data_IF_212678427646
#
_entry.id   IF_212678427646
#
_cell.length_a   1.000
_cell.length_b   1.000
_cell.length_c   1.000
_cell.angle_alpha   90.00
_cell.angle_beta   90.00
_cell.angle_gamma   90.00
#
_symmetry.space_group_name_H-M   'P 1'
#
loop_
_entity.id
_entity.type
_entity.pdbx_description
1 polymer ?
#
# COMPACT_ATOMS: atom_id res chain seq x y z
N UNK A 1 -17.52 -31.34 -50.24
CA UNK A 1 -19.30 -31.24 -50.70
C UNK A 1 -19.73 -30.28 -49.41
N UNK A 2 -19.85 -28.99 -49.89
CA UNK A 2 -21.29 -28.70 -49.76
C UNK A 2 -21.51 -27.67 -48.21
N UNK A 3 -21.03 -26.41 -48.76
CA UNK A 3 -22.36 -25.00 -48.99
C UNK A 3 -22.48 -24.74 -47.95
N UNK A 4 -22.87 -23.88 -47.25
CA UNK A 4 -23.42 -22.21 -47.96
C UNK A 4 -23.89 -20.95 -46.62
N UNK A 5 -23.84 -20.05 -46.13
CA UNK A 5 -24.84 -19.08 -46.76
C UNK A 5 -25.26 -18.70 -45.15
N UNK A 6 -25.82 -17.56 -44.82
CA UNK A 6 -25.98 -16.26 -45.06
C UNK A 6 -25.70 -15.15 -44.28
N UNK A 7 -25.29 -13.90 -45.23
CA UNK A 7 -25.20 -12.96 -44.90
C UNK A 7 -26.60 -12.43 -44.73
N UNK A 8 -26.75 -11.26 -43.62
CA UNK A 8 -27.75 -10.21 -43.89
C UNK A 8 -27.17 -8.72 -43.47
N UNK A 9 -27.04 -7.87 -44.09
CA UNK A 9 -27.40 -6.42 -44.72
C UNK A 9 -28.50 -5.60 -43.70
N UNK A 10 -27.68 -4.71 -43.14
CA UNK A 10 -28.76 -3.79 -43.29
C UNK A 10 -28.07 -2.22 -43.31
N UNK A 11 -28.07 -1.25 -44.43
CA UNK A 11 -27.34 -0.23 -44.86
C UNK A 11 -28.55 1.33 -44.45
N UNK A 12 -28.22 2.16 -44.38
CA UNK A 12 -29.05 3.44 -43.96
C UNK A 12 -29.26 4.31 -42.60
N UNK A 13 -28.78 5.05 -42.85
CA UNK A 13 -28.35 6.75 -43.92
C UNK A 13 -27.64 7.81 -43.31
N UNK A 14 -27.46 8.27 -44.51
CA UNK A 14 -26.51 9.88 -44.25
C UNK A 14 -27.81 10.34 -44.68
N UNK A 15 -27.26 11.43 -43.27
CA UNK A 15 -27.54 13.15 -42.99
C UNK A 15 -26.86 13.92 -42.59
N UNK A 16 -26.22 14.95 -44.08
CA UNK A 16 -25.28 15.71 -43.87
C UNK A 16 -26.59 17.25 -44.03
N UNK A 17 -26.14 17.74 -42.53
CA UNK A 17 -26.57 19.55 -43.16
C UNK A 17 -25.90 20.11 -42.55
N UNK A 18 -24.83 21.10 -42.97
CA UNK A 18 -24.07 22.43 -43.08
C UNK A 18 -24.46 23.68 -42.47
N UNK A 19 -23.71 24.29 -41.99
CA UNK A 19 -23.73 25.81 -41.95
C UNK A 19 -24.72 25.99 -40.58
N UNK A 20 -24.32 27.56 -39.45
CA UNK A 20 -23.85 28.51 -39.72
C UNK A 20 -23.35 29.04 -38.68
N UNK A 21 -22.53 29.59 -39.03
CA UNK A 21 -21.42 31.07 -38.14
C UNK A 21 -22.00 31.95 -37.05
N UNK A 22 -22.11 32.10 -36.01
CA UNK A 22 -22.91 33.48 -35.04
C UNK A 22 -22.17 33.24 -33.75
N UNK A 23 -20.92 34.20 -33.48
CA UNK A 23 -20.44 35.03 -32.54
C UNK A 23 -21.79 35.17 -31.15
N UNK A 24 -20.98 35.17 -30.25
CA UNK A 24 -20.70 35.79 -28.93
C UNK A 24 -21.83 36.33 -27.89
N UNK A 25 -21.22 36.94 -26.78
CA UNK A 25 -21.85 36.10 -25.81
C UNK A 25 -23.10 37.04 -25.23
N UNK A 26 -23.98 36.59 -24.38
CA UNK A 26 -24.73 37.50 -23.83
C UNK A 26 -24.71 37.16 -22.43
N UNK A 27 -24.80 37.72 -21.49
CA UNK A 27 -24.39 38.03 -20.21
C UNK A 27 -25.88 37.72 -19.76
N UNK A 28 -26.26 36.02 -18.71
CA UNK A 28 -27.10 35.97 -17.92
C UNK A 28 -27.52 36.70 -16.87
N UNK A 29 -28.80 37.16 -17.01
CA UNK A 29 -29.31 37.60 -15.72
C UNK A 29 -29.00 37.39 -13.75
N UNK A 30 -28.84 37.88 -13.12
CA UNK A 30 -28.84 37.58 -11.94
C UNK A 30 -29.83 36.85 -11.51
N UNK A 31 -29.39 35.64 -10.70
CA UNK A 31 -30.69 34.83 -9.70
C UNK A 31 -30.98 35.85 -8.90
N UNK A 32 -32.35 36.10 -8.46
CA UNK A 32 -32.71 36.92 -7.27
C UNK A 32 -32.05 35.63 -5.84
N UNK A 33 -32.05 36.27 -4.96
CA UNK A 33 -31.54 35.78 -3.50
C UNK A 33 -32.82 34.43 -3.28
N UNK A 34 -31.95 33.50 -2.57
CA UNK A 34 -32.91 31.95 -2.40
C UNK A 34 -34.16 32.58 -0.80
N UNK A 35 -34.87 32.65 -1.09
CA UNK A 35 -36.02 32.72 0.55
C UNK A 35 -35.34 31.75 1.72
N UNK A 36 -35.25 32.88 2.72
CA UNK A 36 -34.91 32.80 3.82
C UNK A 36 -36.12 31.65 4.68
N UNK A 37 -35.53 30.62 4.68
CA UNK A 37 -36.75 29.28 5.68
C UNK A 37 -36.37 29.75 6.98
N UNK A 38 -37.24 30.07 7.56
CA UNK A 38 -37.25 30.45 9.17
C UNK A 38 -38.06 29.19 9.43
N UNK A 39 -37.40 28.58 10.57
CA UNK A 39 -37.44 27.11 10.94
C UNK A 39 -38.76 27.45 12.03
N UNK A 40 -39.80 26.91 12.12
CA UNK A 40 -40.76 26.47 12.96
C UNK A 40 -40.11 26.60 14.55
N UNK A 41 -40.97 27.41 15.38
CA UNK A 41 -40.13 26.88 17.07
C UNK A 41 -41.04 26.03 17.30
N UNK A 42 -40.23 24.80 17.74
CA UNK A 42 -40.69 23.79 18.02
C UNK A 42 -41.48 24.54 19.77
N UNK A 43 -42.62 23.97 20.36
CA UNK A 43 -43.20 24.39 21.97
C UNK A 43 -42.24 23.18 22.72
N UNK A 44 -41.69 23.73 24.25
CA UNK A 44 -41.13 23.14 24.80
C UNK A 44 -41.99 22.08 25.50
N UNK A 45 -41.70 20.80 25.42
CA UNK A 45 -42.51 20.13 26.18
C UNK A 45 -41.82 20.16 27.35
N UNK A 46 -43.03 19.98 28.57
CA UNK A 46 -42.28 20.22 29.74
C UNK A 46 -42.69 18.58 30.36
N UNK A 47 -41.36 18.09 30.46
CA UNK A 47 -41.71 17.12 31.47
C UNK A 47 -42.20 16.87 32.75
N UNK A 48 -42.84 15.99 32.77
CA UNK A 48 -43.60 16.26 34.13
C UNK A 48 -42.81 15.41 35.37
N UNK A 49 -42.38 16.13 36.42
CA UNK A 49 -41.23 15.91 37.09
C UNK A 49 -42.21 13.95 38.48
N UNK A 50 -41.55 12.91 37.89
CA UNK A 50 -41.76 11.99 38.31
C UNK A 50 -41.36 11.64 39.80
N UNK A 51 -41.69 11.79 40.78
CA UNK A 51 -41.88 11.96 41.86
C UNK A 51 -41.41 9.92 41.97
N UNK A 52 -40.10 10.03 42.50
CA UNK A 52 -39.56 8.56 43.28
C UNK A 52 -40.14 7.96 44.61
N UNK A 53 -40.73 7.37 44.79
CA UNK A 53 -41.40 6.79 46.12
C UNK A 53 -40.20 5.97 46.70
N UNK A 54 -39.33 5.57 47.58
CA UNK A 54 -38.20 5.10 47.59
C UNK A 54 -38.73 4.22 48.49
N UNK A 55 -39.03 2.66 47.80
CA UNK A 55 -38.93 1.57 48.74
C UNK A 55 -39.50 0.41 47.88
N UNK A 56 -38.06 -0.05 47.37
CA UNK A 56 -37.58 -1.62 47.75
C UNK A 56 -36.69 -1.83 47.79
N UNK A 57 -35.91 -3.21 48.20
CA UNK A 57 -34.73 -3.76 48.89
C UNK A 57 -34.07 -3.79 47.98
N UNK A 58 -32.74 -3.17 48.06
CA UNK A 58 -31.91 -3.39 47.24
C UNK A 58 -31.60 -4.92 47.06
N UNK A 59 -31.08 -5.71 46.25
CA UNK A 59 -31.08 -7.47 45.86
C UNK A 59 -29.40 -7.12 46.32
N UNK A 60 -29.05 -7.89 47.67
CA UNK A 60 -27.74 -7.95 48.19
C UNK A 60 -26.89 -8.40 46.82
N UNK A 61 -25.92 -8.07 46.25
CA UNK A 61 -24.72 -7.94 45.30
C UNK A 61 -24.13 -9.18 45.86
N UNK A 62 -23.48 -10.28 45.30
CA UNK A 62 -23.04 -11.28 45.81
C UNK A 62 -21.57 -10.57 45.10
N UNK A 63 -20.71 -10.61 45.65
CA UNK A 63 -18.80 -10.60 45.33
C UNK A 63 -19.03 -11.15 43.60
N UNK A 64 -18.47 -10.24 42.80
CA UNK A 64 -17.85 -10.39 41.56
C UNK A 64 -16.73 -11.28 41.52
N UNK A 65 -16.67 -12.01 41.24
CA UNK A 65 -15.70 -12.93 41.17
C UNK A 65 -15.34 -12.71 39.89
N UNK A 66 -13.80 -12.01 39.93
CA UNK A 66 -13.23 -11.47 37.90
C UNK A 66 -12.58 -13.10 38.18
N UNK A 67 -12.70 -13.50 36.83
CA UNK A 67 -11.68 -14.31 36.27
C UNK A 67 -10.34 -14.11 36.42
N UNK A 68 -9.23 -14.83 36.75
CA UNK A 68 -7.93 -14.64 36.90
C UNK A 68 -7.81 -14.14 35.36
N UNK A 69 -6.77 -13.04 35.60
CA UNK A 69 -6.27 -11.91 34.70
C UNK A 69 -6.01 -13.33 33.57
N UNK A 70 -6.20 -12.84 32.26
CA UNK A 70 -5.24 -13.52 31.35
C UNK A 70 -3.96 -13.60 31.26
N UNK A 71 -3.21 -14.80 31.10
CA UNK A 71 -1.77 -14.50 31.40
C UNK A 71 -1.54 -13.66 30.01
N UNK A 72 -0.61 -12.63 30.26
CA UNK A 72 -0.35 -11.98 29.19
C UNK A 72 1.05 -12.45 28.41
N UNK A 73 0.45 -12.54 27.25
CA UNK A 73 1.44 -13.27 26.47
C UNK A 73 3.23 -13.09 26.95
N UNK A 74 3.66 -13.84 27.05
CA UNK A 74 5.04 -13.56 27.60
C UNK A 74 6.02 -13.54 26.49
N UNK A 75 6.52 -11.98 26.47
CA UNK A 75 7.48 -12.07 25.16
C UNK A 75 8.44 -12.79 25.18
N UNK A 76 8.29 -13.37 23.86
CA UNK A 76 9.18 -13.76 23.42
C UNK A 76 10.39 -13.53 23.51
N UNK A 77 11.79 -14.47 24.24
CA UNK A 77 12.81 -13.52 24.43
C UNK A 77 13.56 -14.16 23.60
N UNK A 78 13.49 -14.19 22.48
CA UNK A 78 14.48 -14.52 21.37
C UNK A 78 15.84 -13.21 21.23
N UNK A 79 16.77 -13.96 20.50
CA UNK A 79 17.73 -12.59 20.55
C UNK A 79 17.91 -12.47 19.12
N UNK A 80 18.35 -11.13 18.56
CA UNK A 80 19.20 -10.95 17.29
C UNK A 80 20.72 -11.72 17.17
N UNK A 81 20.45 -12.70 16.32
CA UNK A 81 21.51 -13.88 15.55
C UNK A 81 21.01 -14.11 14.55
N UNK A 82 22.23 -14.87 13.54
CA UNK A 82 22.26 -14.94 12.51
C UNK A 82 21.38 -16.08 12.32
N UNK A 83 20.59 -16.03 11.18
CA UNK A 83 19.32 -17.22 10.95
C UNK A 83 17.96 -16.61 10.56
N UNK A 84 17.17 -17.40 10.28
CA UNK A 84 15.92 -17.34 10.61
C UNK A 84 15.01 -17.94 10.59
N UNK A 85 13.99 -17.11 11.35
CA UNK A 85 13.35 -17.25 12.30
C UNK A 85 11.59 -17.13 12.38
N UNK A 86 10.86 -17.82 12.76
CA UNK A 86 9.11 -17.53 13.04
C UNK A 86 9.23 -17.09 14.12
N UNK A 87 8.11 -15.78 14.36
CA UNK A 87 7.72 -15.40 15.66
C UNK A 87 6.52 -14.48 15.80
N UNK A 88 6.09 -14.08 17.39
CA UNK A 88 5.18 -13.27 17.27
C UNK A 88 4.84 -12.00 18.57
N UNK A 89 4.40 -11.12 18.25
CA UNK A 89 4.10 -10.20 19.08
C UNK A 89 2.66 -9.77 19.07
N UNK A 90 2.29 -8.79 19.93
CA UNK A 90 1.04 -7.93 20.51
C UNK A 90 0.88 -7.10 19.93
N UNK A 91 0.00 -6.79 18.94
CA UNK A 91 -0.03 -5.14 18.45
C UNK A 91 -1.37 -5.01 18.08
N UNK A 92 -1.57 -3.31 18.75
CA UNK A 92 -3.33 -3.28 18.47
C UNK A 92 -4.35 -4.43 18.78
N UNK A 93 -4.47 -5.33 19.74
CA UNK A 93 -5.26 -5.82 20.59
C UNK A 93 -4.88 -7.84 19.88
N UNK A 94 -4.46 -8.03 18.75
CA UNK A 94 -3.72 -9.06 18.31
C UNK A 94 -3.02 -9.18 17.95
N UNK A 95 -2.31 -11.41 18.04
CA UNK A 95 -0.83 -11.30 18.11
C UNK A 95 -0.88 -11.23 16.80
N UNK A 96 -0.09 -11.31 16.45
CA UNK A 96 0.72 -10.99 14.86
C UNK A 96 1.88 -11.42 14.69
N UNK A 97 1.73 -12.17 13.95
CA UNK A 97 3.47 -13.56 12.63
C UNK A 97 3.63 -12.59 12.54
N UNK A 98 5.03 -12.95 12.59
CA UNK A 98 6.26 -12.43 11.61
C UNK A 98 7.28 -13.73 11.53
N UNK A 99 8.00 -13.84 10.03
CA UNK A 99 9.36 -14.25 9.98
C UNK A 99 10.34 -13.24 9.40
N UNK A 100 11.52 -13.33 10.66
CA UNK A 100 12.56 -12.92 10.26
C UNK A 100 13.55 -13.27 9.54
N UNK A 101 14.39 -12.89 8.88
CA UNK A 101 16.00 -13.30 8.13
C UNK A 101 17.19 -12.58 8.84
N UNK A 102 17.98 -12.97 9.39
CA UNK A 102 19.14 -12.11 9.83
C UNK A 102 20.37 -12.54 9.36
N UNK A 103 20.99 -12.35 8.68
CA UNK A 103 22.25 -12.42 7.80
C UNK A 103 23.78 -12.76 8.74
N UNK A 104 24.61 -14.13 8.01
CA UNK A 104 25.24 -14.54 8.42
C UNK A 104 26.43 -13.24 8.67
N UNK A 105 26.17 -12.20 7.89
CA UNK A 105 27.46 -11.32 8.36
C UNK A 105 27.15 -10.36 9.51
N UNK A 106 25.58 -11.00 9.84
CA UNK A 106 24.95 -9.71 11.14
C UNK A 106 26.09 -9.32 12.57
N UNK A 107 26.25 -8.16 12.93
CA UNK A 107 26.94 -7.86 14.25
C UNK A 107 25.77 -7.01 14.89
N UNK A 108 25.74 -7.34 16.18
CA UNK A 108 25.19 -6.22 17.40
C UNK A 108 25.82 -5.10 17.63
N UNK A 109 27.01 -4.79 16.99
CA UNK A 109 27.64 -3.25 17.65
C UNK A 109 28.03 -2.48 15.90
N UNK A 110 27.32 -3.29 15.29
CA UNK A 110 27.17 -2.31 13.59
C UNK A 110 26.11 -2.59 13.28
N UNK A 111 25.26 -1.23 13.04
CA UNK A 111 23.85 -1.42 12.46
C UNK A 111 23.78 -1.26 10.87
N UNK A 112 22.77 -2.15 10.79
CA UNK A 112 22.72 -2.77 9.39
C UNK A 112 21.32 -2.64 8.86
N UNK A 113 21.22 -2.19 7.74
CA UNK A 113 19.74 -1.89 6.78
C UNK A 113 18.45 -3.12 7.47
N UNK A 114 17.12 -2.42 7.25
CA UNK A 114 16.11 -3.30 7.97
C UNK A 114 15.12 -3.33 6.42
N UNK A 115 14.67 -3.94 5.62
CA UNK A 115 13.64 -4.84 4.73
C UNK A 115 12.67 -4.77 5.03
N UNK A 116 11.52 -4.07 5.08
CA UNK A 116 9.81 -5.01 5.33
C UNK A 116 9.69 -5.64 3.75
N UNK A 117 9.31 -6.79 3.47
CA UNK A 117 8.68 -7.22 2.59
C UNK A 117 7.48 -8.46 3.01
N UNK A 118 6.60 -7.24 2.40
CA UNK A 118 4.76 -7.66 2.39
C UNK A 118 3.88 -8.79 1.53
N UNK A 119 4.03 -9.86 1.97
CA UNK A 119 3.47 -10.88 0.72
C UNK A 119 1.84 -10.02 0.57
N UNK A 120 0.95 -11.16 -0.61
CA UNK A 120 0.07 -10.49 -1.71
C UNK A 120 -1.05 -11.45 -0.33
N UNK A 121 -2.12 -10.84 -0.81
CA UNK A 121 -3.60 -11.59 -0.65
C UNK A 121 -3.55 -12.99 -0.79
N UNK A 122 -4.07 -13.70 0.44
CA UNK A 122 -4.11 -15.37 0.29
C UNK A 122 -2.45 -16.11 0.52
N UNK A 123 -1.48 -15.14 0.35
CA UNK A 123 -0.34 -15.44 0.89
C UNK A 123 0.60 -15.41 2.40
N UNK A 124 1.70 -16.16 2.33
CA UNK A 124 2.11 -15.85 3.50
C UNK A 124 3.39 -15.32 3.76
N UNK A 125 4.20 -15.04 5.02
CA UNK A 125 5.50 -14.69 4.93
C UNK A 125 6.83 -15.60 4.53
N UNK A 126 6.78 -17.20 4.69
CA UNK A 126 7.50 -17.90 4.29
C UNK A 126 7.22 -18.42 2.68
N UNK A 127 6.07 -18.02 2.06
CA UNK A 127 5.88 -18.12 0.29
C UNK A 127 6.47 -16.48 0.33
N UNK A 128 6.65 -15.39 0.56
CA UNK A 128 7.32 -14.23 0.20
C UNK A 128 8.75 -14.19 -0.02
N UNK A 129 9.02 -14.86 0.90
CA UNK A 129 10.71 -14.93 1.21
C UNK A 129 10.89 -15.38 -0.18
N UNK A 130 10.82 -16.96 0.05
CA UNK A 130 10.88 -17.86 -1.27
C UNK A 130 10.34 -17.22 -2.33
N UNK A 131 9.41 -16.28 -2.18
CA UNK A 131 8.88 -15.45 -4.12
C UNK A 131 10.36 -14.75 -4.64
N UNK A 132 10.14 -14.26 -3.74
CA UNK A 132 11.21 -12.85 -3.78
C UNK A 132 12.77 -13.10 -3.57
N UNK A 133 13.46 -14.26 -2.96
CA UNK A 133 14.49 -14.74 -3.08
C UNK A 133 15.09 -13.86 -2.08
N UNK A 134 14.37 -12.52 -1.39
CA UNK A 134 15.32 -11.04 -0.57
C UNK A 134 16.33 -11.96 0.59
N UNK A 135 15.88 -13.17 0.99
CA UNK A 135 16.67 -13.41 2.14
C UNK A 135 18.66 -14.42 1.93
N UNK A 136 18.47 -14.73 0.28
CA UNK A 136 19.46 -14.57 0.01
C UNK A 136 19.90 -13.78 -0.46
N UNK A 137 19.63 -12.39 -0.50
CA UNK A 137 20.05 -11.70 -1.18
C UNK A 137 20.67 -10.77 -0.04
N UNK A 138 19.99 -10.81 1.08
CA UNK A 138 20.22 -10.42 2.38
C UNK A 138 21.26 -10.36 2.77
N UNK A 139 21.98 -12.11 2.67
CA UNK A 139 23.05 -12.80 3.19
C UNK A 139 24.36 -12.18 2.77
N UNK A 140 23.97 -11.83 1.10
CA UNK A 140 25.34 -11.15 -0.08
C UNK A 140 25.28 -9.93 0.38
N UNK A 141 24.21 -8.94 0.65
CA UNK A 141 24.41 -7.37 1.18
C UNK A 141 24.88 -6.88 2.16
N UNK A 142 24.01 -7.71 3.27
CA UNK A 142 24.11 -7.67 4.66
C UNK A 142 22.97 -6.82 5.15
N UNK A 143 21.79 -7.06 4.89
CA UNK A 143 20.72 -6.02 5.31
C UNK A 143 19.80 -7.25 6.23
N UNK A 144 18.99 -6.98 7.51
CA UNK A 144 17.98 -8.00 7.75
C UNK A 144 16.78 -7.86 7.03
N UNK A 145 16.04 -8.40 6.45
CA UNK A 145 14.82 -8.83 5.71
C UNK A 145 13.59 -9.45 6.97
N UNK A 146 12.38 -8.57 7.34
CA UNK A 146 11.42 -9.19 7.89
C UNK A 146 9.97 -9.32 6.95
N UNK A 147 9.45 -10.46 7.07
CA UNK A 147 8.27 -10.75 6.56
C UNK A 147 7.10 -10.89 6.99
N UNK A 148 6.09 -9.92 7.30
CA UNK A 148 5.04 -9.82 8.44
C UNK A 148 3.48 -10.73 7.80
N UNK A 149 3.05 -11.06 8.51
CA UNK A 149 1.94 -12.00 8.44
C UNK A 149 0.42 -11.28 8.54
N UNK A 150 0.07 -10.94 7.41
CA UNK A 150 -1.24 -10.64 7.01
C UNK A 150 -2.42 -11.46 8.02
N UNK A 151 -3.70 -10.47 8.19
CA UNK A 151 -4.52 -11.33 9.09
C UNK A 151 -5.86 -11.66 7.79
N UNK A 152 -6.49 -12.42 9.05
CA UNK A 152 -7.73 -13.43 8.27
C UNK A 152 -7.77 -14.81 7.32
N UNK A 153 -8.76 -15.25 7.27
CA UNK A 153 -8.45 -16.67 6.90
C UNK A 153 -7.92 -16.66 5.42
N UNK A 154 -8.36 -15.78 4.58
CA UNK A 154 -7.37 -15.30 3.35
C UNK A 154 -6.16 -14.06 3.71
N UNK A 155 -4.98 -14.40 4.09
CA UNK A 155 -4.35 -13.12 4.75
C UNK A 155 -4.09 -12.26 3.67
N UNK A 156 -4.57 -10.81 4.42
CA UNK A 156 -4.65 -9.38 3.56
C UNK A 156 -4.28 -8.52 4.35
N UNK A 157 -3.78 -7.21 4.20
CA UNK A 157 -3.54 -6.18 4.32
C UNK A 157 -4.93 -5.32 4.28
N UNK A 158 -5.21 -4.55 5.28
CA UNK A 158 -5.95 -3.48 5.42
C UNK A 158 -5.40 -2.46 4.56
N UNK A 159 -5.57 -1.95 3.51
CA UNK A 159 -5.53 -0.57 3.16
C UNK A 159 -6.21 0.41 3.19
N UNK A 160 -7.17 0.81 4.57
CA UNK A 160 -7.82 1.54 4.06
C UNK A 160 -6.46 2.74 4.95
N UNK A 161 -6.76 4.30 4.91
CA UNK A 161 -5.62 5.29 5.39
C UNK A 161 -6.23 5.57 6.81
N UNK A 162 -5.10 5.98 7.59
CA UNK A 162 -5.51 6.64 8.92
C UNK A 162 -4.81 5.78 10.17
N UNK A 163 -5.01 6.54 11.67
CA UNK A 163 -4.58 6.07 12.80
C UNK A 163 -5.72 4.48 13.11
N UNK A 164 -6.67 4.25 12.62
CA UNK A 164 -7.80 2.68 13.25
C UNK A 164 -7.08 1.64 12.60
N UNK A 165 -6.04 2.10 11.03
CA UNK A 165 -5.44 0.95 10.53
C UNK A 165 -4.70 -0.28 11.02
N UNK A 166 -5.06 -1.16 11.45
CA UNK A 166 -4.31 -2.02 12.84
C UNK A 166 -2.87 -3.03 12.00
N UNK A 167 -2.82 -2.45 10.71
CA UNK A 167 -2.29 -3.24 10.25
C UNK A 167 -0.68 -2.43 9.86
N UNK A 168 -1.12 -0.95 9.72
CA UNK A 168 0.05 0.07 9.71
C UNK A 168 0.31 0.30 11.08
N UNK A 169 -0.82 0.35 12.46
CA UNK A 169 0.22 0.11 13.79
C UNK A 169 1.35 -0.90 14.09
N UNK A 170 0.76 -2.49 13.36
CA UNK A 170 1.52 -3.44 13.23
C UNK A 170 2.99 -3.10 13.22
N UNK A 171 2.93 -2.72 11.72
CA UNK A 171 4.41 -2.46 11.33
C UNK A 171 4.94 -1.29 12.02
N UNK A 172 4.08 -0.92 12.25
CA UNK A 172 4.70 0.55 13.09
C UNK A 172 5.45 -0.02 14.76
N UNK A 173 4.46 -1.15 15.31
CA UNK A 173 5.26 -1.40 16.50
C UNK A 173 6.28 -2.93 15.88
N UNK A 174 6.43 -3.25 14.82
CA UNK A 174 7.16 -4.42 14.68
C UNK A 174 8.72 -3.42 14.35
N UNK A 175 8.61 -2.87 14.01
CA UNK A 175 9.66 -1.90 13.48
C UNK A 175 10.17 -1.45 15.01
N UNK A 176 9.86 -0.71 16.00
CA UNK A 176 10.07 -0.62 17.26
C UNK A 176 10.67 -2.06 18.22
N UNK A 177 9.85 -2.94 18.19
CA UNK A 177 10.30 -4.54 18.67
C UNK A 177 12.03 -4.61 17.88
N UNK A 178 12.02 -4.51 16.62
CA UNK A 178 12.93 -4.89 16.19
C UNK A 178 14.61 -3.89 16.52
N UNK A 179 13.87 -2.61 16.52
CA UNK A 179 14.98 -1.58 16.99
C UNK A 179 15.75 -1.88 17.94
N UNK A 180 14.92 -2.36 19.34
CA UNK A 180 15.28 -2.66 20.49
C UNK A 180 16.09 -3.97 20.63
N UNK A 181 15.74 -4.62 19.69
CA UNK A 181 15.73 -6.04 19.41
C UNK A 181 17.51 -6.28 18.82
N UNK A 182 17.69 -5.75 17.46
CA UNK A 182 18.52 -5.83 16.73
C UNK A 182 19.46 -4.30 16.18
N UNK A 183 20.85 -4.43 16.04
CA UNK A 183 21.58 -3.40 15.42
C UNK A 183 20.82 -3.18 14.25
N UNK A 184 19.85 -1.81 13.92
CA UNK A 184 19.30 -2.10 12.91
C UNK A 184 19.77 -0.20 12.16
N UNK A 185 19.79 0.06 11.67
CA UNK A 185 20.48 1.48 10.94
C UNK A 185 19.00 1.88 10.60
N UNK A 186 18.76 3.46 11.71
CA UNK A 186 17.44 3.72 11.72
C UNK A 186 17.26 4.66 10.56
N UNK A 187 18.47 5.22 9.82
CA UNK A 187 17.39 5.83 8.77
C UNK A 187 17.72 5.16 7.19
N UNK A 188 17.77 3.16 7.31
CA UNK A 188 17.70 2.64 6.13
C UNK A 188 16.51 1.91 6.46
N UNK A 189 15.66 1.89 6.84
CA UNK A 189 14.55 1.40 6.82
C UNK A 189 13.36 1.09 5.77
N UNK A 190 12.92 0.10 4.91
CA UNK A 190 12.91 -0.09 3.43
C UNK A 190 11.44 -1.02 3.98
N UNK A 191 10.48 -0.74 2.99
CA UNK A 191 9.36 -1.66 2.53
C UNK A 191 9.22 -1.76 0.97
N UNK A 192 9.29 -3.11 1.24
CA UNK A 192 8.37 -3.49 -0.39
C UNK A 192 7.45 -4.71 -0.33
N UNK A 193 7.05 -5.12 -1.18
CA UNK A 193 6.09 -6.37 -1.28
C UNK A 193 5.00 -6.58 -2.63
N UNK A 194 3.74 -7.10 -2.85
CA UNK A 194 3.73 -7.78 -3.89
C UNK A 194 2.04 -7.47 -3.52
N UNK A 195 1.58 -7.13 -5.00
CA UNK A 195 0.11 -7.26 -5.45
C UNK A 195 -0.95 -6.42 -3.64
N UNK A 196 -1.57 -7.05 -3.35
CA UNK A 196 -1.87 -5.92 -1.84
C UNK A 196 -0.97 -6.17 -1.13
N UNK A 197 0.02 -6.83 -0.90
CA UNK A 197 1.24 -6.33 -0.18
C UNK A 197 2.45 -4.89 -0.69
N UNK A 198 2.11 -5.02 -2.28
CA UNK A 198 2.94 -3.81 -2.46
C UNK A 198 1.55 -2.41 -2.32
N UNK A 199 0.48 -2.66 -2.52
CA UNK A 199 -0.35 -1.73 -1.85
C UNK A 199 -0.32 -1.46 -0.01
N UNK A 200 0.38 -2.32 0.49
CA UNK A 200 0.78 -1.76 1.55
C UNK A 200 1.41 -1.29 2.25
N UNK A 201 2.54 -1.64 1.05
CA UNK A 201 4.22 -0.76 0.79
C UNK A 201 3.92 0.31 0.49
N UNK A 202 2.37 0.74 -0.33
CA UNK A 202 2.06 2.49 -0.77
C UNK A 202 1.58 3.05 0.74
N UNK A 203 1.18 2.53 1.00
CA UNK A 203 0.40 2.83 2.65
C UNK A 203 1.55 3.12 3.83
N UNK A 204 2.46 2.33 3.95
CA UNK A 204 3.49 2.54 4.84
C UNK A 204 4.52 3.82 4.53
N UNK A 205 5.20 3.99 2.70
CA UNK A 205 5.57 5.10 2.86
C UNK A 205 4.74 6.50 2.69
N UNK A 206 3.27 6.57 2.84
CA UNK A 206 2.23 7.60 3.21
C UNK A 206 2.36 8.07 4.77
N UNK A 207 2.20 6.75 5.63
CA UNK A 207 1.86 7.08 7.02
C UNK A 207 3.03 6.60 7.66
N UNK A 208 3.89 6.24 7.58
CA UNK A 208 5.54 5.79 8.34
C UNK A 208 6.34 6.28 7.37
N UNK A 209 6.20 8.01 6.58
CA UNK A 209 7.39 8.75 6.05
C UNK A 209 8.27 8.88 6.82
N UNK A 210 7.89 9.24 8.42
CA UNK A 210 9.46 9.80 8.97
C UNK A 210 10.23 8.24 9.74
N UNK A 211 9.60 7.22 9.01
CA UNK A 211 10.70 5.66 9.83
C UNK A 211 10.63 5.17 8.57
N UNK A 212 10.17 5.53 7.05
CA UNK A 212 10.53 4.49 5.93
C UNK A 212 11.56 5.57 4.96
N UNK A 213 12.32 4.87 5.09
CA UNK A 213 13.59 5.58 4.21
C UNK A 213 13.26 6.11 2.06
N UNK A 214 12.72 4.74 1.81
CA UNK A 214 12.09 4.46 0.60
C UNK A 214 11.22 3.12 0.65
N UNK A 215 10.41 3.21 -0.32
CA UNK A 215 9.86 1.84 -0.84
C UNK A 215 9.51 1.69 -2.41
N UNK A 216 9.21 0.38 -2.40
CA UNK A 216 9.78 -0.56 -3.47
C UNK A 216 8.37 -1.46 -3.67
N UNK A 217 7.08 -0.77 -4.40
CA UNK A 217 5.97 -1.74 -4.46
C UNK A 217 6.04 -2.70 -6.09
N UNK A 218 5.52 -3.80 -6.19
CA UNK A 218 5.25 -5.08 -6.84
C UNK A 218 4.13 -5.42 -7.37
N UNK A 219 3.61 -4.72 -8.40
CA UNK A 219 2.70 -4.76 -9.20
C UNK A 219 1.52 -4.55 -8.01
N UNK A 220 1.26 -3.47 -7.45
CA UNK A 220 0.96 -3.10 -6.19
C UNK A 220 -1.00 -2.50 -6.34
N UNK A 221 -1.40 -3.37 -5.53
CA UNK A 221 -2.75 -2.71 -5.32
C UNK A 221 -2.83 -1.29 -4.68
N UNK A 222 -3.12 -0.13 -5.46
CA UNK A 222 -2.73 0.62 -4.77
C UNK A 222 -4.27 1.51 -4.53
N UNK A 223 -5.08 0.82 -3.84
CA UNK A 223 -6.53 1.11 -3.42
C UNK A 223 -6.28 3.12 -2.72
N UNK A 224 -6.79 3.58 -2.36
CA UNK A 224 -6.72 5.29 -1.64
C UNK A 224 -5.93 5.82 -1.96
N UNK A 225 -5.24 5.90 -2.73
CA UNK A 225 -4.17 6.30 -3.39
C UNK A 225 -3.78 7.58 -3.23
N UNK A 226 -5.14 8.67 -2.94
CA UNK A 226 -4.99 9.79 -2.91
C UNK A 226 -5.08 10.31 -1.68
N UNK A 227 -4.88 9.36 -0.56
CA UNK A 227 -5.02 9.88 0.77
C UNK A 227 -3.48 9.96 1.36
N UNK A 228 -2.58 10.54 1.18
CA UNK A 228 -0.98 10.02 1.61
C UNK A 228 -0.32 11.39 2.34
N UNK A 229 -0.65 11.07 3.68
CA UNK A 229 0.26 12.20 4.56
C UNK A 229 1.55 12.00 4.74
N UNK A 230 2.17 12.12 3.46
CA UNK A 230 4.03 12.57 4.21
C UNK A 230 4.45 13.84 4.79
N UNK A 231 5.42 13.24 5.57
CA UNK A 231 5.78 14.55 6.42
C UNK A 231 7.38 14.61 5.85
N UNK A 232 7.99 13.99 4.47
CA UNK A 232 8.82 14.51 3.84
C UNK A 232 8.70 13.00 2.11
N UNK A 233 9.72 14.05 0.97
CA UNK A 233 9.75 12.94 0.19
C UNK A 233 9.97 11.79 0.25
N UNK A 234 9.79 10.75 -0.20
CA UNK A 234 9.66 9.59 0.28
C UNK A 234 10.23 8.37 -1.80
N UNK A 235 11.27 8.42 -1.77
CA UNK A 235 12.17 7.39 -2.79
C UNK A 235 10.89 6.44 -3.29
N UNK A 236 10.66 6.18 -4.56
CA UNK A 236 9.95 5.35 -5.23
C UNK A 236 10.32 4.38 -6.30
N UNK A 237 10.91 2.80 -6.12
CA UNK A 237 11.13 2.34 -7.03
C UNK A 237 9.64 1.64 -7.37
N UNK A 238 9.54 0.90 -8.71
CA UNK A 238 8.10 0.29 -8.80
C UNK A 238 7.99 -0.92 -10.23
N UNK A 239 7.42 -1.81 -10.23
CA UNK A 239 7.43 -2.68 -11.02
C UNK A 239 6.15 -3.00 -11.18
N UNK A 240 5.61 -3.25 -12.83
CA UNK A 240 4.19 -3.39 -13.14
C UNK A 240 4.60 -4.46 -14.44
N UNK A 241 3.49 -5.20 -14.28
CA UNK A 241 3.42 -5.76 -15.89
C UNK A 241 2.08 -5.19 -16.75
N UNK A 242 2.22 -4.72 -18.00
CA UNK A 242 1.12 -3.95 -18.29
C UNK A 242 0.04 -5.39 -19.32
N UNK A 243 0.47 -6.63 -19.17
CA UNK A 243 -0.63 -7.41 -19.21
C UNK A 243 -1.00 -8.29 -17.68
N UNK A 244 -1.11 -7.34 -16.54
CA UNK A 244 -1.59 -7.70 -15.56
C UNK A 244 -3.33 -7.52 -15.37
N UNK A 245 -3.92 -8.83 -15.09
CA UNK A 245 -4.95 -8.88 -15.46
C UNK A 245 -5.99 -8.63 -13.63
N UNK A 246 -4.66 -8.92 -12.75
CA UNK A 246 -5.17 -8.68 -11.29
C UNK A 246 -5.48 -7.69 -10.83
N UNK A 247 -4.37 -6.61 -11.20
CA UNK A 247 -4.19 -5.65 -10.93
C UNK A 247 -3.90 -4.78 -12.12
N UNK A 248 -4.97 -4.29 -12.71
CA UNK A 248 -4.93 -3.82 -14.43
C UNK A 248 -3.92 -2.63 -14.83
N UNK A 249 -2.64 -2.69 -15.67
CA UNK A 249 -2.39 -1.40 -15.90
C UNK A 249 -2.73 0.11 -15.85
N UNK A 250 -3.72 0.04 -16.65
CA UNK A 250 -4.98 1.05 -17.30
C UNK A 250 -5.73 1.37 -15.36
N UNK A 251 -5.69 0.87 -14.63
CA UNK A 251 -6.67 0.85 -13.58
C UNK A 251 -7.75 0.41 -13.51
N UNK A 252 -8.82 0.67 -12.68
CA UNK A 252 -10.38 -0.05 -12.83
C UNK A 252 -11.31 0.88 -12.26
N UNK A 253 -12.04 1.61 -12.76
CA UNK A 253 -13.31 1.83 -12.32
C UNK A 253 -13.27 3.24 -13.06
N UNK A 254 -14.06 4.25 -12.20
CA UNK A 254 -13.88 5.93 -12.34
C UNK A 254 -12.97 6.65 -11.22
N UNK A 255 -12.90 7.79 -11.97
CA UNK A 255 -11.31 8.61 -11.39
C UNK A 255 -12.42 8.72 -9.84
N UNK A 256 -13.73 8.67 -9.45
CA UNK A 256 -14.10 9.19 -8.22
C UNK A 256 -14.15 8.13 -7.81
N UNK A 257 -14.13 7.07 -7.89
CA UNK A 257 -14.06 6.00 -6.49
C UNK A 257 -13.04 5.41 -6.49
N UNK A 258 -11.92 6.05 -6.74
CA UNK A 258 -10.47 5.67 -6.30
C UNK A 258 -10.05 6.15 -4.87
N UNK A 259 -10.92 7.06 -4.48
CA UNK A 259 -10.47 7.06 -3.02
C UNK A 259 -11.25 6.74 -2.18
N UNK A 260 -12.63 5.78 -2.42
CA UNK A 260 -13.71 6.11 -1.84
C UNK A 260 -14.33 4.47 -1.42
N UNK A 261 -13.76 3.45 -2.83
CA UNK A 261 -13.80 1.98 -2.38
C UNK A 261 -13.07 1.27 -2.88
N UNK A 262 -12.91 -0.02 -1.81
CA UNK A 262 -11.40 -1.00 -2.22
C UNK A 262 -11.81 -1.26 -3.49
N UNK A 263 -10.48 -1.67 -4.65
CA UNK A 263 -10.79 -2.65 -5.11
C UNK A 263 -11.22 -1.85 -6.58
N UNK A 264 -10.78 -0.53 -6.39
CA UNK A 264 -10.49 0.44 -7.25
C UNK A 264 -9.51 0.93 -7.09
N UNK A 265 -8.17 0.75 -8.72
CA UNK A 265 -6.81 1.24 -8.57
C UNK A 265 -6.74 2.33 -9.90
N UNK A 266 -5.95 2.99 -9.52
CA UNK A 266 -5.13 3.90 -10.38
C UNK A 266 -4.68 3.46 -11.81
N UNK A 267 -4.92 4.16 -12.61
CA UNK A 267 -4.06 3.62 -13.67
C UNK A 267 -2.52 3.75 -12.96
N UNK A 268 -1.09 3.09 -13.60
CA UNK A 268 -0.41 2.33 -12.85
C UNK A 268 0.61 4.03 -12.61
N UNK A 269 0.78 4.51 -14.19
CA UNK A 269 1.41 5.49 -14.52
C UNK A 269 1.15 7.02 -14.20
N UNK A 270 -0.37 7.01 -13.61
CA UNK A 270 -0.70 8.24 -13.06
C UNK A 270 -0.39 7.70 -11.67
N UNK A 271 -0.13 6.63 -10.84
CA UNK A 271 -0.03 6.30 -9.59
C UNK A 271 1.54 6.71 -9.07
N UNK A 272 2.49 6.38 -10.00
CA UNK A 272 3.58 7.34 -10.51
C UNK A 272 4.09 8.72 -10.50
N UNK A 273 3.38 8.78 -11.14
CA UNK A 273 3.03 10.50 -11.52
C UNK A 273 2.79 11.43 -10.30
N UNK A 274 1.95 10.93 -9.39
CA UNK A 274 1.33 11.39 -8.47
C UNK A 274 2.18 10.86 -6.83
N UNK A 275 3.31 10.11 -7.31
CA UNK A 275 4.22 10.28 -6.24
C UNK A 275 5.32 11.30 -6.61
N UNK A 276 5.68 11.49 -7.82
CA UNK A 276 6.39 12.36 -8.66
C UNK A 276 6.09 13.59 -8.15
N UNK A 277 5.03 13.82 -8.21
CA UNK A 277 4.32 15.27 -7.76
C UNK A 277 4.25 15.29 -6.35
N UNK A 278 4.00 14.68 -5.44
CA UNK A 278 3.89 14.82 -4.04
C UNK A 278 5.81 15.16 -3.43
N UNK A 279 6.33 14.87 -4.28
CA UNK A 279 8.00 14.74 -3.95
C UNK A 279 8.40 15.78 -4.97
N UNK A 280 7.34 16.59 -5.68
CA UNK A 280 8.70 17.71 -5.99
C UNK A 280 9.08 17.44 -7.20
N UNK A 281 9.24 16.36 -7.77
CA UNK A 281 10.20 15.93 -8.63
C UNK A 281 9.75 16.85 -10.40
N UNK A 282 10.56 16.96 -11.54
CA UNK A 282 10.15 17.51 -12.57
C UNK A 282 8.80 16.53 -13.19
N UNK A 283 8.17 17.17 -13.77
CA UNK A 283 7.26 16.96 -14.61
C UNK A 283 6.49 15.67 -15.62
N UNK A 284 8.07 15.49 -15.98
CA UNK A 284 8.22 14.43 -17.02
C UNK A 284 9.19 13.16 -16.85
N UNK A 285 9.32 11.83 -16.88
CA UNK A 285 10.07 11.58 -16.68
C UNK A 285 11.25 11.10 -17.68
N UNK A 286 12.26 10.77 -17.27
CA UNK A 286 13.50 10.75 -17.85
C UNK A 286 13.74 8.69 -18.72
N UNK A 287 13.73 8.36 -19.91
CA UNK A 287 13.70 7.01 -20.41
C UNK A 287 15.06 6.84 -19.54
N UNK A 288 15.35 6.02 -18.56
CA UNK A 288 16.37 5.31 -18.23
C UNK A 288 16.78 3.81 -18.34
N UNK A 289 15.88 3.23 -19.08
CA UNK A 289 16.04 2.00 -19.85
C UNK A 289 14.93 1.53 -20.74
N UNK A 290 15.04 1.04 -22.04
CA UNK A 290 14.43 0.52 -23.09
C UNK A 290 14.92 -0.57 -23.76
N UNK A 291 14.98 -2.17 -23.25
CA UNK A 291 15.97 -2.94 -23.50
C UNK A 291 14.87 -3.97 -23.33
N UNK A 292 14.20 -5.33 -24.50
CA UNK A 292 13.32 -6.02 -24.17
C UNK A 292 12.54 -6.20 -23.81
N UNK A 293 11.69 -5.68 -23.89
CA UNK A 293 10.51 -5.37 -23.65
C UNK A 293 10.14 -4.80 -22.04
N UNK A 294 11.18 -4.26 -21.71
CA UNK A 294 11.17 -3.51 -20.17
C UNK A 294 11.40 -1.77 -20.34
N UNK A 295 10.59 -0.85 -20.12
CA UNK A 295 10.87 0.45 -20.11
C UNK A 295 10.81 0.80 -18.87
N UNK A 296 12.24 1.24 -18.54
CA UNK A 296 12.66 2.00 -17.02
C UNK A 296 12.30 3.13 -17.27
N UNK A 297 11.34 4.63 -16.78
CA UNK A 297 11.16 5.94 -16.45
C UNK A 297 11.33 6.37 -15.25
N UNK A 298 11.93 7.56 -15.37
CA UNK A 298 12.79 8.15 -14.06
C UNK A 298 12.14 9.55 -13.72
N UNK A 299 11.56 9.50 -12.94
CA UNK A 299 10.75 11.39 -12.43
C UNK A 299 11.82 11.85 -11.61
N UNK A 300 12.85 12.61 -11.91
CA UNK A 300 14.33 13.12 -11.44
C UNK A 300 14.02 14.81 -10.77
N UNK A 301 15.11 14.74 -9.94
CA UNK A 301 14.98 16.56 -9.53
C UNK A 301 14.31 16.86 -8.07
N UNK A 302 13.79 15.71 -7.72
CA UNK A 302 12.91 16.30 -6.62
C UNK A 302 13.45 16.70 -5.34
N UNK A 303 12.64 16.94 -4.53
CA UNK A 303 13.29 17.33 -3.11
C UNK A 303 14.31 16.40 -2.12
N UNK A 304 15.22 16.72 -1.22
CA UNK A 304 15.58 15.79 -0.51
C UNK A 304 16.29 14.90 -1.43
N UNK A 305 16.59 15.01 -2.59
CA UNK A 305 17.33 13.61 -3.60
C UNK A 305 16.35 12.55 -3.52
N UNK A 306 14.96 12.81 -3.09
CA UNK A 306 14.18 11.30 -3.51
C UNK A 306 14.24 11.40 -5.31
N UNK A 307 13.61 10.23 -5.94
CA UNK A 307 13.24 9.94 -6.85
C UNK A 307 12.32 8.91 -6.98
N UNK A 308 11.60 9.08 -8.69
CA UNK A 308 10.41 8.43 -8.87
C UNK A 308 10.81 7.16 -9.41
N UNK A 309 10.71 5.78 -9.62
CA UNK A 309 10.98 5.17 -10.71
C UNK A 309 9.87 4.34 -10.77
N UNK A 310 9.43 3.88 -12.40
CA UNK A 310 8.23 2.83 -12.89
C UNK A 310 9.42 1.81 -14.03
N UNK A 311 9.20 0.70 -13.76
CA UNK A 311 9.23 -0.19 -14.56
C UNK A 311 8.19 -1.22 -15.19
N UNK A 312 7.87 -0.68 -16.34
CA UNK A 312 7.16 -1.33 -16.96
C UNK A 312 7.72 -2.62 -17.65
N UNK A 313 6.70 -3.82 -17.36
CA UNK A 313 7.33 -5.26 -18.56
C UNK A 313 6.31 -5.20 -19.46
N UNK A 314 6.72 -5.62 -20.55
CA UNK A 314 5.51 -5.50 -21.64
C UNK A 314 5.21 -7.21 -21.61
N UNK A 315 4.23 -6.86 -21.71
CA UNK A 315 3.65 -8.83 -21.72
C UNK A 315 3.60 -9.55 -20.62
N UNK A 316 4.24 -9.37 -19.20
CA UNK A 316 4.00 -9.76 -18.25
C UNK A 316 2.64 -9.84 -17.42
N UNK A 317 2.17 -10.27 -16.67
CA UNK A 317 1.39 -10.54 -15.55
C UNK A 317 1.63 -10.31 -14.43
N UNK A 318 1.04 -10.80 -13.16
CA UNK A 318 0.99 -10.74 -11.86
C UNK A 318 1.92 -11.26 -11.03
N UNK A 319 3.14 -10.76 -11.70
CA UNK A 319 4.39 -11.40 -11.23
C UNK A 319 5.58 -10.96 -10.71
N UNK A 320 6.36 -11.61 -9.53
CA UNK A 320 8.09 -10.16 -9.01
C UNK A 320 8.73 -10.87 -9.98
N UNK A 321 8.95 -9.74 -11.26
CA UNK A 321 10.32 -9.93 -11.97
C UNK A 321 11.38 -10.99 -11.48
N UNK A 322 11.84 -11.78 -12.18
CA UNK A 322 13.18 -12.44 -11.86
C UNK A 322 12.98 -13.64 -10.34
N UNK A 323 11.93 -13.65 -10.11
CA UNK A 323 10.86 -14.86 -9.30
C UNK A 323 11.77 -15.99 -9.93
N UNK A 324 12.28 -17.23 -9.07
CA UNK A 324 12.70 -18.99 -9.44
C UNK A 324 11.84 -19.37 -9.47
N UNK A 325 10.90 -19.24 -8.81
CA UNK A 325 9.70 -20.15 -8.27
C UNK A 325 8.14 -20.62 -9.38
N UNK A 326 8.23 -19.55 -10.52
CA UNK A 326 7.22 -19.58 -11.56
C UNK A 326 7.92 -20.43 -12.84
N UNK A 327 8.34 -21.59 -13.39
CA UNK A 327 9.11 -21.71 -14.65
C UNK A 327 8.15 -21.44 -15.71
N UNK A 328 8.81 -20.73 -16.69
CA UNK A 328 8.09 -20.15 -18.14
C UNK A 328 8.00 -18.78 -18.03
N UNK A 329 8.10 -17.65 -17.11
CA UNK A 329 8.52 -16.30 -16.97
C UNK A 329 9.70 -16.11 -17.16
N UNK A 330 10.18 -16.05 -18.07
CA UNK A 330 12.14 -15.17 -18.32
C UNK A 330 11.95 -13.76 -18.04
N UNK A 331 11.72 -13.55 -16.63
CA UNK A 331 12.53 -11.90 -16.68
C UNK A 331 13.48 -11.33 -16.84
N UNK A 332 13.43 -10.59 -18.09
CA UNK A 332 14.71 -9.29 -18.21
C UNK A 332 15.43 -9.14 -17.12
N UNK A 333 14.63 -8.75 -16.11
CA UNK A 333 14.90 -7.89 -14.76
C UNK A 333 14.88 -8.65 -13.88
N UNK A 334 15.95 -8.77 -12.69
CA UNK A 334 15.47 -9.17 -10.77
C UNK A 334 14.78 -7.78 -10.66
N UNK A 335 13.68 -7.84 -9.66
CA UNK A 335 13.22 -6.85 -9.16
C UNK A 335 13.61 -6.58 -7.98
N UNK A 336 14.66 -7.89 -6.86
CA UNK A 336 15.02 -8.06 -5.69
C UNK A 336 16.70 -7.06 -5.65
N UNK A 337 16.98 -7.41 -7.07
CA UNK A 337 18.30 -6.90 -7.22
C UNK A 337 18.46 -4.71 -7.21
N UNK A 338 17.26 -5.02 -8.36
CA UNK A 338 17.03 -3.48 -8.82
C UNK A 338 16.35 -2.90 -7.61
N UNK A 339 15.87 -3.60 -6.39
CA UNK A 339 15.15 -2.91 -5.20
C UNK A 339 15.96 -2.69 -4.36
N UNK A 340 17.16 -3.21 -3.67
CA UNK A 340 18.44 -3.04 -2.94
C UNK A 340 18.89 -1.92 -3.78
N UNK A 341 19.55 -2.38 -4.88
CA UNK A 341 20.25 -1.40 -5.69
C UNK A 341 19.85 -0.02 -5.64
N UNK A 342 18.59 0.29 -6.09
CA UNK A 342 17.90 1.63 -5.19
C UNK A 342 18.04 2.17 -3.74
N UNK A 343 17.63 0.54 -2.92
CA UNK A 343 17.72 1.32 -1.51
C UNK A 343 18.82 1.98 -1.21
N UNK A 344 19.78 0.99 -1.25
CA UNK A 344 20.99 1.31 -0.75
C UNK A 344 21.10 2.99 -1.21
N UNK A 345 21.03 3.56 -2.28
CA UNK A 345 21.66 4.75 -2.35
C UNK A 345 20.32 6.03 -1.56
N UNK A 346 19.15 5.66 -0.62
CA UNK A 346 18.52 6.60 -0.56
C UNK A 346 18.63 6.22 1.51
N UNK A 347 18.46 7.07 2.22
CA UNK A 347 18.56 7.11 3.52
C UNK A 347 17.70 8.28 4.04
N UNK A 348 17.62 8.09 5.13
CA UNK A 348 16.74 9.59 6.00
C UNK A 348 17.88 10.18 6.62
N UNK A 349 17.83 11.41 6.01
CA UNK A 349 18.55 12.39 6.76
C UNK A 349 18.27 12.84 8.14
N UNK A 350 19.17 12.83 9.16
CA UNK A 350 19.71 13.17 9.96
C UNK A 350 18.46 14.47 10.49
#
# INVERSE_FOLDING_TARGET
MNRLVLALVFLCSLVSVLCCRGSYPTSAPAQPPAPVLVAPTQPMVVCPQITLSPTWPLPSLAPLTFPPPTPTPTESSWMCAPGTLDESMPSAGKNRQFRLHIPPSYRSDQPIPLIINLHGTGAYGEGQEQYTGMSSLADRESFIVVYPQGLGETPAWDLEPGEQNIDIAFIRDLISLLENRCAIDLTRIYATGMSNGGGMTNRLGCELSDRIAAIAPVVGAYAYFGVCPISRPVPVIAFHGDADESVPYEGTGSPELLNVVSGVFPPIYYWAATWALRDGCASRPAVISQKQGVLGEAWQGCKDGAEVILYTLAGAGHIWPGSRILPGEPSVINASELIWAFFEKHAISP
#
